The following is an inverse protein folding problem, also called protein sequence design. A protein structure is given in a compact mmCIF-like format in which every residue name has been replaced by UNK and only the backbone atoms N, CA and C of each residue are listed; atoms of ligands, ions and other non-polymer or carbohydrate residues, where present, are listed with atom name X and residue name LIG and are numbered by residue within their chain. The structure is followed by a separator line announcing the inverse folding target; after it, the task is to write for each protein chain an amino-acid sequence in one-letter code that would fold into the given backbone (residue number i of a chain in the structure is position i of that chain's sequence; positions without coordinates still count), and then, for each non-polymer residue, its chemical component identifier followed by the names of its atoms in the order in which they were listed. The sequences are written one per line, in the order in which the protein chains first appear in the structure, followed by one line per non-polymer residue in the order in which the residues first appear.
data_IF_644466906265
#
_entry.id   IF_644466906265
#
_cell.length_a   1.000
_cell.length_b   1.000
_cell.length_c   1.000
_cell.angle_alpha   90.00
_cell.angle_beta   90.00
_cell.angle_gamma   90.00
#
_symmetry.space_group_name_H-M   'P 1'
#
loop_
_entity.id
_entity.type
_entity.pdbx_description
1 polymer ?
#
# COMPACT_ATOMS: atom_id res chain seq x y z
N UNK A 1 1.54 -13.77 3.81
CA UNK A 1 0.65 -13.27 3.11
C UNK A 1 1.04 -14.63 1.52
N UNK A 2 0.13 -14.73 1.13
CA UNK A 2 0.04 -15.47 -0.02
C UNK A 2 0.73 -15.09 -1.44
N UNK A 3 1.11 -15.42 -1.63
CA UNK A 3 1.87 -14.75 -3.40
C UNK A 3 0.90 -14.99 -4.32
N UNK A 4 0.88 -13.55 -4.80
CA UNK A 4 -0.25 -13.25 -5.78
C UNK A 4 0.46 -13.11 -7.10
N UNK A 5 1.05 -13.86 -8.00
CA UNK A 5 1.50 -13.68 -9.45
C UNK A 5 0.84 -12.72 -10.26
N UNK A 6 1.99 -12.22 -10.90
CA UNK A 6 1.65 -10.77 -11.69
C UNK A 6 0.14 -11.08 -12.40
N UNK A 7 0.54 -12.38 -13.10
CA UNK A 7 -1.29 -13.32 -14.09
C UNK A 7 -2.29 -12.93 -13.22
N UNK A 8 -2.44 -13.46 -11.96
CA UNK A 8 -3.91 -13.52 -11.17
C UNK A 8 -3.94 -12.25 -10.65
N UNK A 9 -2.98 -11.30 -10.35
CA UNK A 9 -3.49 -10.15 -10.29
C UNK A 9 -4.09 -9.05 -11.50
N UNK A 10 -3.32 -9.61 -12.39
CA UNK A 10 -4.04 -8.46 -13.51
C UNK A 10 -5.59 -9.22 -14.08
N UNK A 11 -5.44 -10.28 -14.13
CA UNK A 11 -6.91 -11.10 -13.92
C UNK A 11 -7.67 -10.08 -13.16
N UNK A 12 -7.77 -10.17 -12.07
CA UNK A 12 -8.52 -9.49 -10.62
C UNK A 12 -9.15 -8.06 -11.32
N UNK A 13 -7.76 -7.55 -11.40
CA UNK A 13 -8.03 -5.97 -12.07
C UNK A 13 -8.92 -5.56 -12.91
N UNK A 14 -8.32 -6.57 -13.80
CA UNK A 14 -9.28 -7.05 -15.24
C UNK A 14 -10.50 -6.72 -15.65
N UNK A 15 -11.11 -8.03 -14.55
CA UNK A 15 -12.13 -8.12 -13.93
C UNK A 15 -13.24 -6.95 -13.09
N UNK A 16 -12.57 -5.85 -12.38
CA UNK A 16 -13.14 -5.13 -12.02
C UNK A 16 -13.69 -4.32 -12.88
N UNK A 17 -13.00 -4.08 -13.96
CA UNK A 17 -13.07 -2.75 -14.98
C UNK A 17 -13.96 -3.50 -15.83
N UNK A 18 -14.12 -4.87 -15.93
CA UNK A 18 -15.25 -5.52 -16.85
C UNK A 18 -16.38 -5.60 -16.23
N UNK A 19 -16.60 -5.33 -14.60
CA UNK A 19 -17.72 -5.16 -13.96
C UNK A 19 -18.06 -3.47 -13.79
N UNK A 20 -17.39 -2.99 -14.69
CA UNK A 20 -17.72 -1.37 -14.61
C UNK A 20 -17.48 -0.89 -13.25
N UNK A 21 -16.73 -1.70 -12.44
CA UNK A 21 -15.98 -1.05 -11.03
C UNK A 21 -14.77 -0.31 -11.13
N UNK A 22 -14.65 0.93 -11.01
CA UNK A 22 -13.11 1.49 -10.50
C UNK A 22 -12.59 0.19 -9.96
N UNK A 23 -10.87 0.81 -9.99
CA UNK A 23 -9.97 0.50 -9.69
C UNK A 23 -9.33 1.13 -8.73
N UNK A 24 -9.39 0.75 -7.72
CA UNK A 24 -8.79 1.59 -6.36
C UNK A 24 -8.20 1.08 -5.57
N UNK A 25 -6.81 1.81 -5.58
CA UNK A 25 -5.37 1.84 -4.71
C UNK A 25 -4.93 2.52 -3.56
N UNK A 26 -4.93 2.53 -2.45
CA UNK A 26 -4.83 2.81 -1.34
C UNK A 26 -3.30 3.12 -0.77
N UNK A 27 -2.50 4.50 -0.32
CA UNK A 27 -1.13 4.63 -0.29
C UNK A 27 -1.41 4.19 1.98
N UNK A 28 -1.02 3.15 2.27
CA UNK A 28 -0.40 3.03 3.39
C UNK A 28 0.30 3.15 4.14
N UNK A 29 0.90 4.21 5.36
CA UNK A 29 1.82 4.94 6.04
C UNK A 29 2.03 3.84 7.07
N UNK A 30 1.04 3.18 7.57
CA UNK A 30 0.87 1.98 8.76
C UNK A 30 0.58 1.04 8.46
N UNK A 31 0.79 0.00 9.56
CA UNK A 31 -0.07 -1.05 9.52
C UNK A 31 -1.29 -1.26 10.00
N UNK A 32 -2.20 -0.26 10.81
CA UNK A 32 -3.61 -0.08 10.65
C UNK A 32 -4.05 0.81 9.61
N UNK A 33 -3.10 1.78 8.99
CA UNK A 33 -3.85 2.24 7.39
C UNK A 33 -3.95 1.23 6.52
N UNK A 34 -2.91 -0.07 6.61
CA UNK A 34 -3.14 -0.85 5.80
C UNK A 34 -4.48 -2.18 6.24
N UNK A 35 -4.58 -2.12 7.18
CA UNK A 35 -5.36 -3.24 7.93
C UNK A 35 -6.56 -2.64 7.64
N UNK A 36 -7.10 -1.47 7.44
CA UNK A 36 -8.47 -1.13 6.95
C UNK A 36 -8.85 -0.46 5.79
N UNK A 37 -7.79 -0.50 4.89
CA UNK A 37 -7.63 -0.54 3.60
C UNK A 37 -7.83 -1.41 2.73
N UNK A 38 -7.26 -2.80 3.30
CA UNK A 38 -7.99 -3.99 3.12
C UNK A 38 -9.60 -4.53 3.31
N UNK A 39 -9.93 -4.22 4.76
CA UNK A 39 -11.31 -4.10 5.26
C UNK A 39 -12.40 -3.23 4.05
N UNK A 40 -12.01 -2.22 3.67
CA UNK A 40 -12.63 -1.34 2.67
C UNK A 40 -12.55 -1.77 1.21
N UNK A 41 -12.15 -3.09 1.12
CA UNK A 41 -12.31 -3.57 0.10
C UNK A 41 -11.27 -3.19 -1.23
N UNK A 42 -9.93 -1.92 -1.08
CA UNK A 42 -9.35 -1.78 -1.90
C UNK A 42 -8.63 -3.10 -2.99
N UNK A 43 -8.66 -2.45 -3.84
CA UNK A 43 -7.97 -3.51 -4.67
C UNK A 43 -6.68 -3.61 -4.72
N UNK A 44 -5.94 -2.71 -4.17
CA UNK A 44 -4.49 -2.21 -4.08
C UNK A 44 -4.14 -1.48 -2.89
N UNK A 45 -2.52 -2.25 -2.01
CA UNK A 45 -1.95 -1.10 -1.38
C UNK A 45 -0.86 -0.86 -1.40
N UNK A 46 -0.60 0.17 -1.77
CA UNK A 46 1.00 0.60 -1.92
C UNK A 46 1.81 1.25 -0.72
N UNK A 47 2.88 1.42 -0.35
CA UNK A 47 3.64 1.49 0.88
C UNK A 47 4.91 1.99 0.60
N UNK A 48 5.12 3.54 1.25
CA UNK A 48 5.92 4.35 0.48
C UNK A 48 6.50 5.09 2.04
N UNK A 49 7.98 5.66 2.23
CA UNK A 49 8.17 6.49 3.00
C UNK A 49 7.10 7.91 3.58
N UNK A 50 6.89 8.69 2.09
CA UNK A 50 5.82 9.52 3.04
C UNK A 50 4.79 9.25 3.05
N UNK A 51 4.85 8.33 3.07
CA UNK A 51 3.10 7.43 3.98
C UNK A 51 3.58 7.39 5.32
N UNK A 52 4.83 6.79 5.66
CA UNK A 52 4.83 6.77 6.71
C UNK A 52 5.20 8.47 7.45
N UNK A 53 5.86 9.36 6.92
CA UNK A 53 6.12 10.64 7.53
C UNK A 53 4.12 11.24 6.79
N UNK A 54 3.68 11.31 6.55
CA UNK A 54 2.36 12.01 6.88
C UNK A 54 1.41 11.10 8.20
N UNK A 55 1.96 10.17 8.17
CA UNK A 55 1.23 9.46 9.50
C UNK A 55 2.45 10.14 10.79
N UNK A 56 3.07 10.58 10.45
CA UNK A 56 4.19 11.13 11.52
C UNK A 56 3.56 12.86 11.92
N UNK A 57 2.89 13.09 11.19
CA UNK A 57 2.33 14.61 11.20
C UNK A 57 3.49 15.55 10.03
N UNK A 58 3.62 14.82 8.96
CA UNK A 58 4.58 15.60 7.99
C UNK A 58 3.76 15.86 6.69
N UNK A 59 3.96 17.08 5.90
CA UNK A 59 4.01 17.18 4.69
C UNK A 59 4.50 16.00 3.40
N UNK A 60 3.29 15.42 2.84
CA UNK A 60 3.84 14.57 1.95
C UNK A 60 5.21 14.83 0.56
N UNK A 61 5.69 15.87 0.32
CA UNK A 61 7.14 16.42 -0.06
C UNK A 61 8.18 16.02 0.65
N UNK A 62 7.99 15.95 1.99
CA UNK A 62 9.20 15.20 3.18
C UNK A 62 9.97 14.25 2.60
N UNK A 63 8.99 13.25 1.82
CA UNK A 63 9.54 11.60 1.61
C UNK A 63 10.70 12.03 0.26
N UNK A 64 11.01 13.28 -0.23
CA UNK A 64 12.01 13.92 -1.80
C UNK A 64 13.28 14.68 -0.68
N UNK A 65 12.88 14.79 0.50
CA UNK A 65 14.10 15.66 1.08
C UNK A 65 15.22 14.55 1.63
N UNK A 66 16.10 15.06 2.08
CA UNK A 66 17.20 14.28 2.51
C UNK A 66 16.78 13.54 4.35
N UNK A 67 15.67 13.40 4.50
CA UNK A 67 15.44 13.27 5.75
C UNK A 67 16.01 11.21 6.17
N UNK A 68 16.12 10.51 5.12
CA UNK A 68 16.07 9.25 5.07
C UNK A 68 16.45 8.74 3.84
N UNK A 69 16.57 7.22 3.33
CA UNK A 69 17.13 6.82 2.45
C UNK A 69 15.77 5.95 2.23
N UNK A 70 14.90 6.24 0.98
CA UNK A 70 13.45 6.09 0.96
C UNK A 70 13.35 4.05 0.97
N UNK A 71 14.18 3.92 0.10
CA UNK A 71 14.34 2.47 -0.29
C UNK A 71 14.49 1.44 0.83
N UNK A 72 15.44 1.93 1.92
CA UNK A 72 15.84 1.43 3.02
C UNK A 72 14.70 1.43 4.22
N UNK A 73 13.43 2.60 4.04
CA UNK A 73 12.56 2.77 4.90
C UNK A 73 11.29 1.82 4.06
N UNK A 74 10.87 1.71 2.96
CA UNK A 74 10.23 0.63 2.71
C UNK A 74 10.18 -0.72 3.53
N UNK A 75 11.36 -1.46 3.10
CA UNK A 75 11.95 -2.42 3.85
C UNK A 75 11.66 -2.86 5.13
N UNK A 76 11.24 -1.52 5.63
CA UNK A 76 11.23 -1.81 7.28
C UNK A 76 10.08 -1.63 7.34
N UNK A 77 9.08 -1.00 6.72
CA UNK A 77 8.05 -0.55 6.67
C UNK A 77 6.78 -2.03 6.22
N UNK A 78 7.56 -2.78 5.51
CA UNK A 78 7.01 -4.10 4.77
C UNK A 78 6.78 -5.36 6.38
N UNK A 79 8.21 -4.93 7.59
CA UNK A 79 7.77 -5.95 8.58
C UNK A 79 6.40 -5.26 9.01
N UNK A 80 5.88 -4.08 9.30
CA UNK A 80 4.25 -3.45 9.88
C UNK A 80 3.22 -3.69 8.88
N UNK A 81 3.38 -3.79 7.98
CA UNK A 81 2.29 -4.33 7.03
C UNK A 81 1.75 -5.59 6.28
N UNK A 82 3.03 -6.16 5.67
CA UNK A 82 2.61 -7.48 5.21
C UNK A 82 2.13 -8.61 6.26
N UNK A 83 2.81 -8.66 7.40
CA UNK A 83 1.93 -9.76 8.47
C UNK A 83 0.38 -9.34 8.80
N UNK A 84 0.10 -7.90 8.49
CA UNK A 84 -1.75 -7.79 8.74
C UNK A 84 -2.58 -7.68 7.88
N UNK A 85 -2.37 -7.76 7.12
CA UNK A 85 -3.27 -8.08 5.52
C UNK A 85 -3.25 -9.33 5.20
N UNK A 86 -4.43 -9.81 4.96
CA UNK A 86 -5.04 -10.87 4.32
C UNK A 86 -5.89 -10.54 3.11
N UNK A 87 -5.12 -11.48 2.08
CA UNK A 87 -6.26 -11.32 0.86
C UNK A 87 -7.60 -12.32 0.88
#
# INVERSE_FOLDING_TARGET
MPFITRDEALKRLKAQVAAGKPIIGAGAGTGISAKFAERGGVDLIIIYNSGRYRMAGRGSLAGLLPYGDANGIVVEMASEVLPVVQD
#
